data_IF_488011261380
#
_entry.id   IF_488011261380
#
_cell.length_a   1.000
_cell.length_b   1.000
_cell.length_c   1.000
_cell.angle_alpha   90.00
_cell.angle_beta   90.00
_cell.angle_gamma   90.00
#
_symmetry.space_group_name_H-M   'P 1'
#
loop_
_entity.id
_entity.type
_entity.pdbx_description
1 polymer ?
#
# COMPACT_ATOMS: atom_id res chain seq x y z
N UNK A 1 -0.92 -10.23 9.60
CA UNK A 1 -2.27 -9.58 9.63
C UNK A 1 -2.82 -10.81 8.56
N UNK A 2 -2.48 -10.78 7.14
CA UNK A 2 -2.90 -11.71 6.40
C UNK A 2 -3.01 -12.83 6.57
N UNK A 3 -1.34 -13.15 7.20
CA UNK A 3 -0.48 -14.70 7.73
C UNK A 3 -1.62 -14.87 9.12
N UNK A 4 -2.59 -14.11 9.29
CA UNK A 4 -3.22 -14.72 10.77
C UNK A 4 -4.43 -14.82 10.15
N UNK A 5 -5.22 -14.30 9.31
CA UNK A 5 -6.83 -14.58 8.47
C UNK A 5 -6.08 -16.07 7.95
N UNK A 6 -5.12 -16.24 6.98
CA UNK A 6 -4.63 -17.59 6.40
C UNK A 6 -4.37 -18.44 6.95
N UNK A 7 -3.34 -18.65 8.68
CA UNK A 7 -3.25 -19.56 8.97
C UNK A 7 -4.11 -20.46 10.10
N UNK A 8 -5.12 -19.75 10.17
CA UNK A 8 -6.61 -20.55 10.16
C UNK A 8 -6.71 -21.48 9.07
N UNK A 9 -6.40 -22.68 8.92
CA UNK A 9 -7.26 -23.49 8.15
C UNK A 9 -7.80 -23.29 6.61
N UNK A 10 -6.92 -22.21 6.03
CA UNK A 10 -7.18 -21.16 4.52
C UNK A 10 -6.84 -22.41 3.45
N UNK A 11 -6.30 -23.40 3.42
CA UNK A 11 -6.24 -24.25 1.88
C UNK A 11 -7.40 -24.64 1.41
N UNK A 12 -8.46 -25.62 2.48
CA UNK A 12 -9.34 -26.17 1.62
C UNK A 12 -10.07 -24.96 1.31
N UNK A 13 -10.79 -23.86 1.79
CA UNK A 13 -11.54 -22.54 1.92
C UNK A 13 -10.65 -21.71 0.66
N UNK A 14 -10.40 -21.98 0.04
CA UNK A 14 -9.83 -20.73 -1.11
C UNK A 14 -9.44 -21.77 -2.23
N UNK A 15 -9.56 -23.22 -2.13
CA UNK A 15 -9.88 -23.86 -3.19
C UNK A 15 -11.33 -24.47 -3.63
N UNK A 16 -12.72 -24.45 -2.47
CA UNK A 16 -13.80 -24.87 -3.11
C UNK A 16 -14.93 -23.70 -3.08
N UNK A 17 -14.42 -22.11 -2.79
CA UNK A 17 -15.75 -21.27 -2.22
C UNK A 17 -15.07 -20.03 -3.15
N UNK A 18 -16.22 -19.25 -2.84
CA UNK A 18 -15.73 -18.16 -3.49
C UNK A 18 -15.30 -16.92 -2.46
N UNK A 19 -14.44 -16.63 -2.75
CA UNK A 19 -14.04 -15.66 -1.33
C UNK A 19 -12.64 -14.47 -1.77
N UNK A 20 -13.57 -13.59 -0.75
CA UNK A 20 -12.79 -11.65 -1.44
C UNK A 20 -12.67 -11.79 0.35
N UNK A 21 -11.24 -11.17 -0.16
CA UNK A 21 -10.82 -10.53 1.52
C UNK A 21 -10.62 -8.98 0.83
N UNK A 22 -11.26 -8.59 1.91
CA UNK A 22 -11.15 -6.44 1.50
C UNK A 22 -10.68 -5.52 3.12
N UNK A 23 -9.76 -5.14 3.28
CA UNK A 23 -9.86 -4.54 4.48
C UNK A 23 -8.32 -4.09 4.48
N UNK A 24 -7.64 -2.94 5.75
CA UNK A 24 -6.45 -2.38 5.46
C UNK A 24 -5.15 -3.19 5.85
N UNK A 25 -4.70 -3.89 4.84
CA UNK A 25 -3.21 -4.45 5.10
C UNK A 25 -2.68 -3.32 5.47
N UNK A 26 -1.22 -4.42 6.22
CA UNK A 26 -0.35 -3.82 6.68
C UNK A 26 1.19 -3.60 5.85
N UNK A 27 0.72 -2.62 4.97
CA UNK A 27 1.73 -2.83 3.74
C UNK A 27 2.29 -1.52 3.19
N UNK A 28 3.92 -1.20 3.75
CA UNK A 28 4.34 -0.36 3.28
C UNK A 28 5.21 -0.83 2.34
N UNK A 29 6.14 -0.32 1.34
CA UNK A 29 6.61 -0.28 0.62
C UNK A 29 7.88 -0.92 1.03
N UNK A 30 8.13 -1.76 0.66
CA UNK A 30 10.16 -2.72 0.98
C UNK A 30 10.92 -1.04 0.32
N UNK A 31 10.66 -0.08 1.66
CA UNK A 31 11.40 1.02 1.66
C UNK A 31 13.28 1.06 1.63
N UNK A 32 13.71 -0.03 2.28
CA UNK A 32 15.39 -0.66 1.77
C UNK A 32 15.30 -0.69 0.35
N UNK A 33 14.70 -1.62 -0.36
CA UNK A 33 14.78 -1.47 -2.01
C UNK A 33 14.39 0.18 -2.62
N UNK A 34 13.33 0.58 -2.58
CA UNK A 34 12.84 1.87 -3.07
C UNK A 34 14.29 2.83 -2.94
N UNK A 35 14.73 2.86 -1.65
CA UNK A 35 15.69 4.04 -1.26
C UNK A 35 17.25 3.70 -2.11
N UNK A 36 16.96 2.32 -2.28
CA UNK A 36 18.37 1.87 -2.72
C UNK A 36 18.64 2.43 -4.30
N UNK A 37 17.23 1.99 -4.87
CA UNK A 37 17.19 2.01 -6.21
C UNK A 37 16.92 3.10 -7.02
N UNK A 38 16.25 4.64 -5.64
CA UNK A 38 16.31 5.48 -5.97
C UNK A 38 17.60 6.42 -6.10
N UNK A 39 18.51 6.08 -5.30
CA UNK A 39 20.12 6.27 -5.05
C UNK A 39 20.61 5.89 -5.92
N UNK A 40 20.59 4.93 -6.33
CA UNK A 40 21.82 4.43 -7.30
C UNK A 40 21.19 5.18 -9.17
N UNK A 41 19.66 4.91 -8.83
CA UNK A 41 19.48 6.09 -9.99
C UNK A 41 19.91 7.12 -10.44
N UNK A 42 19.78 8.43 -9.52
CA UNK A 42 20.40 9.21 -9.62
C UNK A 42 21.56 9.63 -8.96
N UNK A 43 22.55 8.33 -9.25
CA UNK A 43 24.15 8.79 -8.26
C UNK A 43 24.40 9.46 -7.67
N UNK A 44 23.51 9.41 -6.72
CA UNK A 44 23.43 9.69 -5.43
C UNK A 44 24.26 9.28 -4.34
N UNK A 45 24.76 10.28 -3.47
CA UNK A 45 25.49 9.24 -1.68
C UNK A 45 24.15 9.79 -0.80
N UNK A 46 24.02 8.31 0.16
CA UNK A 46 23.30 8.03 1.13
C UNK A 46 24.45 8.85 2.06
N UNK A 47 24.07 9.65 3.18
CA UNK A 47 23.98 10.39 4.22
C UNK A 47 23.19 9.70 5.98
N UNK A 48 23.92 8.78 6.70
CA UNK A 48 22.90 8.37 7.97
C UNK A 48 23.74 9.84 8.45
N UNK A 49 22.43 10.20 9.85
CA UNK A 49 22.61 10.77 10.99
C UNK A 49 22.12 10.07 12.44
N UNK A 50 22.89 10.10 12.92
CA UNK A 50 23.08 9.09 14.35
C UNK A 50 22.40 9.91 15.24
N UNK A 51 21.76 9.39 16.38
CA UNK A 51 21.67 9.93 17.58
C UNK A 51 22.90 10.28 18.49
N UNK A 52 22.68 10.58 19.83
CA UNK A 52 23.58 10.60 20.95
C UNK A 52 23.58 8.73 21.48
N UNK A 53 22.69 8.37 21.22
CA UNK A 53 22.91 7.01 21.65
C UNK A 53 23.48 6.07 20.24
N UNK A 54 23.75 6.44 19.28
CA UNK A 54 24.14 5.54 17.76
C UNK A 54 23.27 5.38 17.16
N UNK A 55 21.96 5.39 17.43
CA UNK A 55 20.69 4.94 16.25
C UNK A 55 20.72 6.28 15.15
N UNK A 56 20.67 5.42 14.28
CA UNK A 56 19.95 6.40 13.29
C UNK A 56 18.67 7.03 13.11
N UNK A 57 18.84 8.29 13.07
CA UNK A 57 17.82 9.32 13.57
C UNK A 57 17.59 9.64 12.20
N UNK A 58 17.94 9.92 11.61
CA UNK A 58 18.26 10.46 9.87
C UNK A 58 18.81 10.18 8.55
N UNK A 59 18.25 9.50 7.67
CA UNK A 59 18.65 9.26 6.39
C UNK A 59 18.55 10.26 5.74
N UNK A 60 19.43 10.98 4.76
CA UNK A 60 19.14 11.76 3.25
C UNK A 60 19.74 11.44 2.39
N UNK A 61 19.65 11.43 0.69
CA UNK A 61 20.68 11.16 -0.30
C UNK A 61 20.47 12.80 -0.82
N UNK A 62 21.82 12.89 -1.34
CA UNK A 62 22.26 13.89 -2.28
C UNK A 62 23.31 13.31 -3.80
N UNK A 63 22.51 13.81 -4.84
CA UNK A 63 23.55 13.79 -5.82
C UNK A 63 24.57 14.67 -6.05
N UNK A 64 25.60 14.29 -7.02
CA UNK A 64 26.71 15.49 -7.59
C UNK A 64 26.37 16.36 -7.66
N UNK A 65 24.91 17.03 -7.77
CA UNK A 65 24.59 18.74 -8.12
C UNK A 65 24.77 18.98 -6.44
N UNK A 66 24.67 18.50 -5.51
CA UNK A 66 24.10 18.91 -3.76
C UNK A 66 22.56 18.77 -3.88
N UNK A 67 21.57 18.18 -4.48
CA UNK A 67 20.13 18.25 -4.75
C UNK A 67 19.66 17.22 -3.96
N UNK A 68 19.01 17.16 -3.01
CA UNK A 68 18.19 16.12 -2.12
C UNK A 68 17.39 15.55 -2.99
N UNK A 69 17.52 13.69 -2.82
CA UNK A 69 16.78 12.98 -3.32
C UNK A 69 15.63 12.34 -2.66
N UNK A 70 16.05 12.03 -1.72
CA UNK A 70 15.14 11.94 -0.61
C UNK A 70 15.64 12.33 1.41
N UNK A 71 14.76 13.11 1.85
CA UNK A 71 14.86 13.10 3.44
C UNK A 71 14.19 12.42 4.20
N UNK A 72 14.74 11.84 5.05
CA UNK A 72 13.43 10.59 6.28
C UNK A 72 14.34 10.34 7.45
N UNK A 73 13.31 10.35 8.23
CA UNK A 73 13.50 10.37 9.59
C UNK A 73 12.00 9.82 10.34
N UNK A 74 11.84 9.56 11.57
CA UNK A 74 11.03 8.83 12.36
C UNK A 74 9.07 9.20 11.93
N UNK A 75 9.45 10.59 11.99
CA UNK A 75 8.15 11.21 11.33
C UNK A 75 8.35 12.11 10.12
N UNK A 76 9.17 12.11 8.78
CA UNK A 76 8.98 12.38 7.87
C UNK A 76 9.64 11.22 6.83
N UNK A 77 9.36 11.37 5.46
CA UNK A 77 9.29 10.22 4.34
C UNK A 77 8.93 11.24 3.08
N UNK A 78 9.79 11.89 2.68
CA UNK A 78 9.87 12.58 1.41
C UNK A 78 11.35 12.20 0.41
N UNK A 79 11.01 12.32 -0.82
CA UNK A 79 11.52 12.43 -1.97
C UNK A 79 11.89 14.14 -2.57
N UNK A 80 11.40 14.84 -1.93
CA UNK A 80 11.78 16.32 -2.02
C UNK A 80 10.79 16.67 -3.40
N UNK A 81 11.37 16.83 -4.32
CA UNK A 81 10.68 17.90 -5.51
C UNK A 81 9.75 16.29 -6.30
N UNK A 82 10.29 15.51 -6.19
CA UNK A 82 9.62 13.89 -6.79
C UNK A 82 8.24 13.59 -5.96
N UNK A 83 8.81 13.45 -5.00
CA UNK A 83 7.29 13.41 -3.87
C UNK A 83 6.01 13.03 -4.46
N UNK A 84 5.08 14.16 -4.45
CA UNK A 84 4.04 14.43 -5.37
C UNK A 84 3.81 13.83 -6.86
N UNK A 85 5.02 13.84 -7.55
CA UNK A 85 4.86 13.11 -9.02
C UNK A 85 5.14 11.96 -8.60
N UNK A 86 5.76 10.95 -8.02
CA UNK A 86 6.00 9.75 -7.73
C UNK A 86 5.23 8.82 -7.08
N UNK A 87 3.89 9.75 -6.16
CA UNK A 87 3.18 8.70 -5.52
C UNK A 87 1.74 9.46 -6.07
N UNK A 88 1.40 10.75 -6.34
CA UNK A 88 0.44 11.54 -6.89
C UNK A 88 -0.16 11.52 -8.32
N UNK A 89 0.96 12.16 -8.82
CA UNK A 89 0.43 12.08 -10.43
C UNK A 89 0.79 11.39 -11.24
N UNK A 90 1.75 10.34 -11.06
CA UNK A 90 2.00 9.17 -11.52
C UNK A 90 1.19 7.60 -10.98
N UNK A 91 0.10 7.92 -9.68
CA UNK A 91 -0.72 7.34 -9.01
C UNK A 91 0.25 6.02 -8.70
N UNK A 92 1.53 6.24 -8.11
CA UNK A 92 2.64 5.33 -7.47
C UNK A 92 2.98 3.87 -8.50
N UNK A 93 2.83 4.25 -10.18
CA UNK A 93 2.96 3.38 -11.11
C UNK A 93 4.27 3.01 -10.75
N UNK A 94 4.84 3.82 -10.86
CA UNK A 94 6.74 3.67 -11.06
C UNK A 94 7.14 2.61 -9.69
N UNK A 95 6.60 2.84 -8.95
CA UNK A 95 7.07 2.43 -7.29
C UNK A 95 6.11 1.27 -7.01
N UNK A 96 5.16 0.81 -7.54
CA UNK A 96 4.25 -0.30 -7.42
C UNK A 96 5.13 -1.68 -6.92
N UNK A 97 6.40 -1.84 -7.62
CA UNK A 97 6.73 -2.71 -7.93
C UNK A 97 7.90 -3.15 -6.46
N UNK A 98 7.38 -2.09 -5.37
CA UNK A 98 8.26 -2.13 -4.07
C UNK A 98 6.89 -2.41 -3.27
N UNK A 99 6.13 -2.64 -3.51
CA UNK A 99 4.61 -3.35 -2.73
C UNK A 99 4.95 -5.22 -3.14
N UNK A 100 5.16 -5.90 -2.32
CA UNK A 100 5.41 -7.18 -2.09
C UNK A 100 4.55 -7.89 -1.22
N UNK A 101 3.61 -7.29 -0.47
CA UNK A 101 2.48 -8.34 0.27
C UNK A 101 2.06 -9.29 -0.36
N UNK A 102 1.55 -9.29 -1.95
CA UNK A 102 0.80 -10.30 -2.55
C UNK A 102 1.82 -11.45 -3.00
N UNK A 103 3.52 -10.71 -2.58
CA UNK A 103 4.35 -12.04 -3.15
C UNK A 103 4.37 -13.43 -2.67
N UNK A 104 4.16 -13.46 -1.25
CA UNK A 104 4.31 -14.61 -0.27
C UNK A 104 2.86 -15.30 -0.74
N UNK A 105 1.43 -14.83 -1.61
CA UNK A 105 0.52 -15.56 -1.96
C UNK A 105 0.13 -15.59 -3.49
N UNK A 106 1.23 -15.61 -4.48
CA UNK A 106 1.30 -15.40 -5.72
C UNK A 106 0.78 -16.78 -6.39
N UNK A 107 -0.45 -16.68 -6.77
CA UNK A 107 -0.91 -17.76 -7.75
C UNK A 107 -2.38 -18.62 -6.70
N UNK A 108 -2.37 -17.84 -4.95
CA UNK A 108 -3.16 -18.17 -4.27
C UNK A 108 -4.26 -17.00 -4.32
N UNK A 109 -3.79 -16.29 -4.03
CA UNK A 109 -4.60 -14.70 -4.15
C UNK A 109 -4.16 -14.06 -5.37
N UNK A 110 -5.43 -12.90 -5.61
CA UNK A 110 -4.86 -12.02 -6.91
C UNK A 110 -5.63 -10.88 -6.55
N UNK A 111 -5.38 -9.94 -7.33
CA UNK A 111 -6.21 -8.70 -6.70
C UNK A 111 -6.39 -7.96 -8.39
N UNK A 112 -6.97 -6.81 -8.35
CA UNK A 112 -7.58 -5.88 -10.21
C UNK A 112 -5.91 -4.93 -9.73
N UNK A 113 -6.14 -4.89 -11.03
CA UNK A 113 -4.73 -3.33 -11.57
C UNK A 113 -5.38 -2.67 -10.71
N UNK A 114 -4.21 -2.17 -9.82
CA UNK A 114 -4.61 -0.77 -9.11
C UNK A 114 -3.95 0.42 -10.17
N UNK A 115 -5.04 1.16 -10.48
CA UNK A 115 -4.39 2.33 -11.12
C UNK A 115 -4.92 4.23 -10.30
N UNK A 116 -4.87 3.70 -9.06
CA UNK A 116 -5.22 5.00 -8.46
C UNK A 116 -4.07 4.80 -7.00
N UNK A 117 -3.75 6.46 -6.85
CA UNK A 117 -2.69 6.81 -5.98
C UNK A 117 -2.88 6.02 -4.57
N UNK A 118 -1.72 6.08 -3.63
CA UNK A 118 -1.43 5.23 -2.45
C UNK A 118 -2.65 5.29 -1.60
N UNK A 119 -3.44 4.82 -0.94
CA UNK A 119 -4.28 5.79 -0.06
C UNK A 119 -3.79 6.04 1.19
N UNK A 120 -2.82 5.66 1.57
CA UNK A 120 -2.23 6.49 2.59
C UNK A 120 -1.07 6.98 2.83
N UNK A 121 -0.40 7.66 3.22
CA UNK A 121 -0.88 8.94 4.30
C UNK A 121 -1.63 9.71 3.55
N UNK A 122 -3.00 10.06 4.48
CA UNK A 122 -3.56 11.26 3.53
C UNK A 122 -4.58 11.44 4.79
N UNK A 123 -4.90 12.77 5.34
CA UNK A 123 -5.40 13.42 6.39
C UNK A 123 -6.79 14.56 6.19
N UNK A 124 -7.05 14.58 6.66
CA UNK A 124 -8.39 16.19 5.86
C UNK A 124 -7.81 17.49 6.83
N UNK A 125 -7.47 17.97 5.95
CA UNK A 125 -7.27 19.64 6.35
C UNK A 125 -8.10 20.60 6.07
N UNK A 126 -8.54 20.97 7.66
CA UNK A 126 -9.86 21.88 8.07
C UNK A 126 -9.47 23.22 7.47
N UNK A 127 -8.29 23.52 6.88
CA UNK A 127 -8.57 25.10 6.37
C UNK A 127 -8.69 25.04 4.70
N UNK A 128 -8.65 23.92 4.22
CA UNK A 128 -8.59 23.86 2.53
C UNK A 128 -10.04 23.27 2.29
N UNK A 129 -10.34 22.06 3.62
CA UNK A 129 -11.65 21.73 3.04
C UNK A 129 -11.68 20.65 2.18
N UNK A 130 -9.92 20.23 2.03
CA UNK A 130 -9.57 18.75 1.70
C UNK A 130 -8.70 17.89 2.44
N UNK A 131 -8.76 16.46 1.48
CA UNK A 131 -7.83 15.56 2.16
C UNK A 131 -6.56 15.77 1.49
N UNK A 132 -5.66 15.99 2.38
CA UNK A 132 -4.14 16.64 1.98
C UNK A 132 -3.16 14.90 1.85
N UNK A 133 -2.62 14.67 1.28
CA UNK A 133 -1.00 13.95 1.08
C UNK A 133 0.09 14.18 2.15
N UNK A 134 0.06 13.31 3.19
CA UNK A 134 1.39 13.80 4.43
C UNK A 134 2.64 13.29 3.49
N UNK A 135 3.52 13.58 4.65
CA UNK A 135 4.78 12.87 3.86
C UNK A 135 5.62 12.49 5.41
N UNK A 136 4.57 12.41 6.39
CA UNK A 136 4.83 11.73 7.60
C UNK A 136 5.40 10.26 7.74
N UNK A 137 4.92 9.69 6.83
CA UNK A 137 5.00 8.35 6.54
C UNK A 137 5.39 7.72 5.13
N UNK A 138 5.27 6.42 4.96
CA UNK A 138 6.10 5.97 3.75
C UNK A 138 4.73 5.76 2.99
N UNK A 139 4.22 6.27 1.28
CA UNK A 139 3.15 5.52 0.63
C UNK A 139 2.69 4.35 0.90
N UNK A 140 1.97 3.88 0.93
CA UNK A 140 0.96 2.62 0.67
C UNK A 140 -0.45 2.58 0.25
N UNK A 141 -0.78 1.54 -0.24
CA UNK A 141 -2.42 0.64 -0.92
C UNK A 141 -2.47 -0.03 0.18
N UNK A 142 -3.23 0.97 1.72
CA UNK A 142 -3.81 0.11 2.71
C UNK A 142 -4.56 -0.81 2.11
N UNK A 143 -5.91 -0.05 1.65
CA UNK A 143 -6.82 -0.59 1.78
C UNK A 143 -7.54 -1.40 0.42
N UNK A 144 -7.35 -2.92 0.30
CA UNK A 144 -7.04 -3.38 -0.85
C UNK A 144 -8.12 -4.73 -0.56
N UNK A 145 -8.68 -5.14 -1.65
CA UNK A 145 -9.19 -6.05 -1.98
C UNK A 145 -8.49 -7.41 -2.94
N UNK A 146 -8.67 -8.60 -1.92
CA UNK A 146 -7.94 -9.85 -2.74
C UNK A 146 -9.01 -10.71 -2.94
N UNK A 147 -8.93 -11.39 -3.63
CA UNK A 147 -9.55 -12.81 -4.42
C UNK A 147 -8.65 -13.98 -4.71
N UNK A 148 -10.06 -15.37 -4.14
CA UNK A 148 -8.96 -16.68 -4.75
C UNK A 148 -9.17 -16.65 -6.65
N UNK A 149 -8.75 -17.70 -6.84
CA UNK A 149 -8.87 -17.88 -8.52
C UNK A 149 -10.26 -18.97 -9.02
N UNK A 150 -11.04 -19.11 -8.17
CA UNK A 150 -12.58 -18.82 -8.30
C UNK A 150 -13.05 -17.67 -8.78
N UNK A 151 -12.63 -17.21 -7.37
CA UNK A 151 -13.51 -15.67 -7.34
C UNK A 151 -12.84 -14.89 -8.97
N UNK A 152 -11.52 -14.71 -9.05
CA UNK A 152 -11.26 -14.33 -10.17
C UNK A 152 -12.01 -15.09 -11.78
N UNK A 153 -11.57 -16.44 -11.77
CA UNK A 153 -12.29 -16.79 -13.06
C UNK A 153 -13.83 -16.01 -13.46
N UNK A 154 -14.79 -16.02 -12.28
CA UNK A 154 -16.09 -15.31 -12.62
C UNK A 154 -16.64 -14.46 -12.72
N UNK A 155 -14.98 -13.33 -12.03
CA UNK A 155 -15.36 -11.76 -12.68
C UNK A 155 -14.84 -11.76 -14.23
N UNK A 156 -13.85 -12.51 -14.37
CA UNK A 156 -13.12 -12.37 -15.90
C UNK A 156 -14.54 -12.84 -16.74
N UNK A 157 -15.12 -13.53 -16.85
CA UNK A 157 -16.18 -14.35 -16.93
C UNK A 157 -16.91 -13.47 -17.72
N UNK A 158 -17.33 -12.21 -16.47
CA UNK A 158 -18.59 -11.69 -16.97
C UNK A 158 -17.93 -9.95 -17.09
N UNK A 159 -16.83 -9.85 -16.93
CA UNK A 159 -16.05 -8.81 -17.76
C UNK A 159 -15.49 -8.57 -19.27
N UNK A 160 -15.72 -9.74 -20.10
CA UNK A 160 -15.98 -10.03 -21.43
C UNK A 160 -17.53 -9.73 -22.06
N UNK A 161 -18.28 -9.46 -21.00
CA UNK A 161 -19.56 -8.93 -21.50
C UNK A 161 -19.92 -7.48 -20.77
N UNK A 162 -18.91 -6.86 -19.71
CA UNK A 162 -19.85 -5.25 -19.12
C UNK A 162 -18.54 -5.16 -18.51
N UNK A 163 -17.93 -3.85 -18.37
CA UNK A 163 -16.67 -3.20 -17.32
C UNK A 163 -16.90 -3.00 -15.98
N UNK A 164 -16.22 -4.32 -14.97
CA UNK A 164 -16.40 -4.03 -13.77
C UNK A 164 -16.00 -3.15 -12.92
N UNK A 165 -16.70 -2.06 -12.66
CA UNK A 165 -16.41 -1.18 -11.31
C UNK A 165 -16.40 -1.80 -9.92
N UNK A 166 -15.40 -2.15 -9.37
CA UNK A 166 -15.64 -2.63 -8.20
C UNK A 166 -15.81 -1.34 -7.21
N UNK A 167 -17.33 -0.73 -7.29
CA UNK A 167 -17.32 -0.05 -6.21
C UNK A 167 -17.47 -0.31 -4.90
N UNK A 168 -16.09 0.19 -3.84
CA UNK A 168 -16.35 -0.27 -2.61
C UNK A 168 -16.90 0.80 -1.40
N UNK A 169 -18.06 0.55 -1.61
CA UNK A 169 -19.21 0.64 -0.90
C UNK A 169 -18.62 1.02 0.53
N UNK A 170 -17.66 2.35 1.26
CA UNK A 170 -17.61 2.82 2.45
C UNK A 170 -19.28 2.68 2.99
N UNK A 171 -19.12 1.49 4.28
CA UNK A 171 -20.38 1.64 4.81
C UNK A 171 -20.46 2.54 6.09
N UNK A 172 -21.17 3.55 5.50
CA UNK A 172 -21.55 4.50 7.05
C UNK A 172 -21.85 3.87 7.95
N UNK A 173 -21.97 4.77 9.43
CA UNK A 173 -22.51 4.20 10.44
C UNK A 173 -22.21 3.37 11.47
N UNK A 174 -21.65 3.75 12.63
CA UNK A 174 -21.77 3.19 14.01
C UNK A 174 -20.87 1.91 14.27
N UNK A 175 -19.43 2.23 14.24
CA UNK A 175 -19.05 1.16 15.08
C UNK A 175 -18.40 1.80 16.34
N UNK A 176 -18.03 1.62 17.38
CA UNK A 176 -17.85 2.58 18.86
C UNK A 176 -16.04 2.45 19.05
N UNK A 177 -15.95 3.49 19.30
CA UNK A 177 -14.88 4.47 19.13
C UNK A 177 -13.25 3.41 19.88
N UNK A 178 -13.66 2.20 20.55
CA UNK A 178 -13.02 1.35 20.51
C UNK A 178 -12.59 -0.13 20.33
N UNK A 179 -11.73 -0.65 19.59
CA UNK A 179 -11.37 -1.86 18.91
C UNK A 179 -11.70 -1.79 17.47
N UNK A 180 -10.26 -2.04 16.75
CA UNK A 180 -9.37 -3.03 15.92
C UNK A 180 -8.54 -2.62 15.38
N UNK A 181 -7.18 -3.05 15.29
CA UNK A 181 -6.36 -2.25 14.64
C UNK A 181 -6.60 -3.15 13.25
N UNK A 182 -7.28 -2.32 12.40
CA UNK A 182 -7.18 -2.84 11.18
C UNK A 182 -8.57 -4.32 10.61
N UNK A 183 -9.68 -3.45 10.44
CA UNK A 183 -10.61 -4.62 10.22
C UNK A 183 -10.56 -5.98 8.97
N UNK A 184 -10.06 -6.90 8.77
CA UNK A 184 -10.11 -7.33 7.52
C UNK A 184 -11.55 -8.17 7.38
N UNK A 185 -12.23 -7.80 6.15
CA UNK A 185 -13.82 -8.62 6.18
C UNK A 185 -13.39 -9.70 5.13
N UNK A 186 -13.94 -10.58 5.32
CA UNK A 186 -13.68 -11.80 4.81
C UNK A 186 -15.33 -12.16 4.02
N UNK A 187 -15.89 -12.13 2.64
CA UNK A 187 -16.77 -12.17 2.15
C UNK A 187 -17.10 -13.71 1.77
N UNK A 188 -18.04 -14.33 2.27
CA UNK A 188 -17.95 -15.82 1.37
C UNK A 188 -19.83 -15.49 0.68
N UNK A 189 -19.48 -15.95 -0.02
CA UNK A 189 -20.93 -15.76 -1.16
C UNK A 189 -21.09 -17.52 -0.85
N UNK A 190 -22.19 -18.12 -0.20
CA UNK A 190 -22.53 -19.10 0.10
C UNK A 190 -23.56 -19.38 -1.36
N UNK A 191 -23.43 -21.13 -1.87
CA UNK A 191 -24.48 -21.23 -2.75
C UNK A 191 -25.80 -21.58 -2.17
#
# INVERSE_FOLDING_TARGET
LIECCLSFSAEPILKSDLTLFAGNFNTSLDKAKLLNDQTLHNQAATTERRNSFGEIEHIFAMDGARRKIYNIDLNHFDFCDLHDWLFGTCNGQLIRKYDRELESYKGALYEANIYFPPTDPYAFNRKTESDEFLRNKCPAWRSRVFYNQLARDRIHYVSTNITFFITIMRTGEDLPHEAIESPVFVFQAHK
#
